data_IF_627854521181
#
_entry.id   IF_627854521181
#
_cell.length_a   1.000
_cell.length_b   1.000
_cell.length_c   1.000
_cell.angle_alpha   90.00
_cell.angle_beta   90.00
_cell.angle_gamma   90.00
#
_symmetry.space_group_name_H-M   'P 1'
#
loop_
_entity.id
_entity.type
_entity.pdbx_description
1 polymer ?
#
# COMPACT_ATOMS: atom_id res chain seq x y z
N UNK A 1 -15.59 -12.95 -16.65
CA UNK A 1 -14.92 -12.34 -15.39
C UNK A 1 -15.41 -12.96 -14.30
N UNK A 2 -14.55 -13.57 -13.26
CA UNK A 2 -15.04 -15.08 -12.50
C UNK A 2 -15.58 -14.04 -11.63
N UNK A 3 -16.70 -14.67 -10.91
CA UNK A 3 -17.05 -13.77 -9.74
C UNK A 3 -16.41 -13.38 -8.76
N UNK A 4 -15.89 -12.02 -7.74
CA UNK A 4 -15.29 -12.18 -6.67
C UNK A 4 -15.34 -12.60 -5.73
N UNK A 5 -16.41 -13.22 -5.59
CA UNK A 5 -16.55 -14.54 -4.56
C UNK A 5 -15.89 -15.86 -4.63
N UNK A 6 -15.37 -15.60 -5.95
CA UNK A 6 -14.86 -17.23 -5.95
C UNK A 6 -13.46 -17.07 -5.98
N UNK A 7 -13.05 -15.96 -6.55
CA UNK A 7 -11.38 -15.56 -6.87
C UNK A 7 -10.92 -15.01 -5.33
N UNK A 8 -11.55 -14.91 -4.00
CA UNK A 8 -11.94 -14.81 -3.08
C UNK A 8 -11.78 -15.97 -2.07
N UNK A 9 -12.35 -16.77 -2.69
CA UNK A 9 -12.50 -17.98 -2.09
C UNK A 9 -11.19 -18.91 -2.13
N UNK A 10 -10.64 -19.00 -3.43
CA UNK A 10 -9.22 -19.33 -3.71
C UNK A 10 -8.25 -19.17 -2.86
N UNK A 11 -8.38 -18.14 -2.13
CA UNK A 11 -7.73 -18.12 -1.19
C UNK A 11 -7.25 -18.27 0.45
N UNK A 12 -8.57 -19.37 0.68
CA UNK A 12 -8.95 -19.95 1.91
C UNK A 12 -7.34 -21.14 1.57
N UNK A 13 -7.39 -21.57 0.62
CA UNK A 13 -5.94 -22.22 0.81
C UNK A 13 -4.62 -22.00 0.89
N UNK A 14 -4.29 -20.51 0.86
CA UNK A 14 -3.36 -19.87 1.22
C UNK A 14 -3.01 -19.76 2.89
N UNK A 15 -4.18 -20.06 3.33
CA UNK A 15 -3.97 -19.93 5.00
C UNK A 15 -3.78 -17.95 5.33
N UNK A 16 -3.62 -18.09 7.12
CA UNK A 16 -3.38 -16.67 6.99
C UNK A 16 -4.77 -16.05 7.38
N UNK A 17 -4.35 -14.35 6.99
CA UNK A 17 -5.19 -13.37 6.67
C UNK A 17 -5.44 -13.07 5.00
N UNK A 18 -5.16 -13.65 4.42
CA UNK A 18 -4.84 -13.43 2.70
C UNK A 18 -6.22 -13.39 2.81
N UNK A 19 -6.99 -14.51 2.53
CA UNK A 19 -8.94 -14.46 2.07
C UNK A 19 -9.61 -13.62 3.30
N UNK A 20 -8.99 -12.95 4.48
CA UNK A 20 -9.80 -11.89 5.60
C UNK A 20 -9.66 -11.13 4.66
N UNK A 21 -8.68 -10.60 4.83
CA UNK A 21 -8.04 -9.19 4.01
C UNK A 21 -8.62 -8.73 2.68
N UNK A 22 -8.93 -9.59 1.41
CA UNK A 22 -9.16 -9.38 0.06
C UNK A 22 -10.55 -9.46 0.32
N UNK A 23 -11.34 -10.13 1.48
CA UNK A 23 -12.84 -9.92 1.49
C UNK A 23 -12.99 -8.77 2.45
N UNK A 24 -12.42 -8.18 3.28
CA UNK A 24 -12.56 -7.01 3.73
C UNK A 24 -12.89 -5.62 2.46
N UNK A 25 -11.75 -5.61 1.68
CA UNK A 25 -11.52 -4.61 0.81
C UNK A 25 -12.75 -4.89 -0.43
N UNK A 26 -13.28 -6.26 -0.60
CA UNK A 26 -14.13 -6.74 -1.37
C UNK A 26 -15.61 -6.20 -0.83
N UNK A 27 -16.03 -6.07 0.34
CA UNK A 27 -16.93 -5.73 1.62
C UNK A 27 -16.80 -4.34 1.27
N UNK A 28 -15.92 -3.43 1.50
CA UNK A 28 -15.97 -2.30 1.24
C UNK A 28 -16.37 -1.39 -0.17
N UNK A 29 -16.06 -2.33 -1.05
CA UNK A 29 -16.52 -1.83 -2.23
C UNK A 29 -17.55 -2.16 -2.82
N UNK A 30 -18.53 -2.90 -2.23
CA UNK A 30 -19.64 -3.64 -2.53
C UNK A 30 -20.97 -2.31 -1.50
N UNK A 31 -20.37 -2.44 -0.16
CA UNK A 31 -21.18 -1.28 0.79
C UNK A 31 -21.04 0.19 -0.13
N UNK A 32 -20.31 0.78 -0.79
CA UNK A 32 -20.05 1.90 -2.07
C UNK A 32 -20.85 1.98 -2.69
N UNK A 33 -21.02 0.46 -2.90
CA UNK A 33 -21.70 0.58 -4.21
C UNK A 33 -23.29 0.03 -4.28
N UNK A 34 -23.88 -0.07 -2.98
CA UNK A 34 -24.99 -0.18 -2.65
C UNK A 34 -25.35 -1.56 -2.83
N UNK A 35 -24.22 -2.76 -2.86
CA UNK A 35 -24.76 -4.01 -3.07
C UNK A 35 -24.97 -4.51 -1.63
N UNK A 36 -25.43 -5.63 -1.46
CA UNK A 36 -25.69 -6.71 -0.48
C UNK A 36 -24.09 -7.27 -0.49
N UNK A 37 -24.00 -7.68 0.93
CA UNK A 37 -22.55 -8.41 0.56
C UNK A 37 -22.94 -9.86 1.26
N UNK A 38 -22.15 -10.83 0.69
CA UNK A 38 -22.43 -12.31 1.31
C UNK A 38 -21.81 -12.90 2.76
N UNK A 39 -23.04 -12.46 3.66
CA UNK A 39 -22.75 -13.29 4.88
C UNK A 39 -22.04 -14.57 5.62
N UNK A 40 -22.81 -15.43 4.43
CA UNK A 40 -22.37 -17.02 4.41
C UNK A 40 -20.63 -17.45 4.01
N UNK A 41 -19.98 -16.29 3.06
CA UNK A 41 -18.69 -16.34 2.68
C UNK A 41 -18.01 -15.55 3.99
N UNK A 42 -18.50 -14.66 4.30
CA UNK A 42 -17.87 -14.24 5.60
C UNK A 42 -17.46 -15.28 6.69
N UNK A 43 -18.53 -16.18 7.10
CA UNK A 43 -18.52 -17.23 8.13
C UNK A 43 -17.17 -17.92 7.46
N UNK A 44 -17.33 -18.68 5.95
CA UNK A 44 -16.97 -19.57 5.48
C UNK A 44 -15.40 -18.99 5.94
N UNK A 45 -14.79 -17.82 5.40
CA UNK A 45 -13.55 -17.19 5.29
C UNK A 45 -12.88 -17.54 6.87
N UNK A 46 -13.93 -16.57 7.97
CA UNK A 46 -13.50 -16.51 8.96
C UNK A 46 -13.15 -17.50 9.85
N UNK A 47 -13.71 -19.14 9.55
CA UNK A 47 -13.40 -20.54 9.74
C UNK A 47 -12.22 -21.13 9.23
N UNK A 48 -11.20 -20.05 8.42
CA UNK A 48 -10.61 -20.95 7.67
C UNK A 48 -9.20 -19.64 7.45
N UNK A 49 -9.14 -18.67 8.36
CA UNK A 49 -8.00 -17.56 8.60
C UNK A 49 -7.33 -17.74 10.04
N UNK A 50 -6.29 -17.00 9.87
CA UNK A 50 -5.74 -16.99 11.39
C UNK A 50 -4.84 -16.04 11.47
N UNK A 51 -4.10 -15.64 11.95
CA UNK A 51 -2.83 -14.45 12.56
C UNK A 51 -3.78 -13.08 13.10
N UNK A 52 -3.08 -11.98 13.24
CA UNK A 52 -3.47 -10.79 13.62
C UNK A 52 -4.05 -10.16 12.55
N UNK A 53 -3.76 -10.16 11.30
CA UNK A 53 -4.32 -9.05 10.01
C UNK A 53 -5.57 -10.19 10.04
N UNK A 54 -5.91 -11.13 10.06
CA UNK A 54 -7.55 -11.81 10.06
C UNK A 54 -8.03 -11.18 11.00
N UNK A 55 -7.98 -11.41 11.91
CA UNK A 55 -8.62 -11.00 13.42
C UNK A 55 -8.71 -9.23 13.11
N UNK A 56 -8.06 -8.32 12.97
CA UNK A 56 -7.99 -7.51 12.73
C UNK A 56 -9.52 -6.62 11.75
N UNK A 57 -9.16 -7.61 10.41
CA UNK A 57 -10.17 -6.86 9.26
C UNK A 57 -11.40 -7.76 9.49
N UNK A 58 -11.52 -8.87 10.31
CA UNK A 58 -12.72 -9.20 10.93
C UNK A 58 -13.69 -8.33 12.53
N UNK A 59 -12.91 -8.53 12.98
CA UNK A 59 -13.16 -6.74 13.98
C UNK A 59 -13.60 -5.44 13.20
N UNK A 60 -13.17 -5.07 12.16
CA UNK A 60 -14.05 -3.88 11.37
C UNK A 60 -15.28 -4.29 10.94
N UNK A 61 -14.84 -5.42 10.29
CA UNK A 61 -16.46 -5.91 10.08
C UNK A 61 -17.56 -6.08 10.54
N UNK A 62 -17.21 -6.45 12.04
CA UNK A 62 -18.17 -6.51 13.07
C UNK A 62 -18.45 -5.14 12.93
N UNK A 63 -17.70 -4.09 13.60
CA UNK A 63 -17.50 -3.33 13.84
C UNK A 63 -18.48 -2.36 13.28
N UNK A 64 -18.40 -2.78 11.57
CA UNK A 64 -19.16 -1.99 10.37
C UNK A 64 -20.56 -2.39 10.73
N UNK A 65 -20.97 -3.53 11.14
CA UNK A 65 -21.99 -4.38 10.51
C UNK A 65 -23.16 -4.77 11.56
N UNK A 66 -22.32 -4.72 12.79
CA UNK A 66 -23.07 -4.71 14.15
C UNK A 66 -23.38 -6.46 14.28
N UNK A 67 -22.78 -7.10 13.00
CA UNK A 67 -23.01 -8.37 13.38
C UNK A 67 -21.75 -9.47 14.19
N UNK A 68 -22.10 -10.17 15.47
CA UNK A 68 -21.19 -10.68 16.15
C UNK A 68 -20.84 -12.10 15.29
N UNK A 69 -21.66 -12.63 14.72
CA UNK A 69 -21.57 -13.61 13.81
C UNK A 69 -20.15 -14.37 13.48
N UNK A 70 -18.76 -13.77 14.16
CA UNK A 70 -17.86 -14.33 13.66
C UNK A 70 -16.91 -15.05 14.93
N UNK A 71 -16.59 -16.32 14.16
CA UNK A 71 -15.60 -17.53 15.41
C UNK A 71 -14.49 -16.66 15.92
N UNK A 72 -13.69 -17.27 16.76
CA UNK A 72 -12.88 -16.91 17.78
C UNK A 72 -11.65 -17.50 16.20
N UNK A 73 -11.16 -16.25 15.79
CA UNK A 73 -9.98 -16.30 15.14
C UNK A 73 -8.74 -16.47 16.04
N UNK A 74 -7.73 -17.70 15.76
CA UNK A 74 -6.61 -17.36 16.60
C UNK A 74 -5.66 -16.78 15.90
N UNK A 75 -4.80 -15.64 16.48
CA UNK A 75 -4.21 -15.18 15.89
C UNK A 75 -2.50 -15.68 15.88
N UNK A 76 -2.23 -16.65 15.75
CA UNK A 76 -1.46 -17.46 15.41
C UNK A 76 -1.82 -18.08 13.81
N UNK A 77 -0.41 -17.88 13.14
CA UNK A 77 -0.13 -18.11 11.31
C UNK A 77 -0.11 -20.10 11.98
N UNK A 78 -0.75 -20.43 10.70
CA UNK A 78 -1.13 -21.71 10.42
C UNK A 78 -0.99 -22.02 8.67
N UNK A 79 0.29 -22.78 8.61
CA UNK A 79 -0.15 -23.33 6.72
C UNK A 79 -0.42 -21.71 6.18
N UNK A 80 0.59 -21.10 5.76
CA UNK A 80 -0.10 -20.14 5.07
C UNK A 80 1.67 -19.83 4.09
N UNK A 81 0.53 -19.36 2.41
CA UNK A 81 1.44 -18.99 1.66
C UNK A 81 2.32 -17.90 1.48
N UNK A 82 3.42 -17.46 0.98
CA UNK A 82 3.89 -16.54 0.87
C UNK A 82 3.80 -15.92 -0.72
N UNK A 83 3.55 -14.68 -0.73
CA UNK A 83 3.98 -14.43 -1.75
C UNK A 83 5.57 -13.68 -2.54
N UNK A 84 6.40 -13.81 -1.64
CA UNK A 84 7.57 -13.55 -2.30
C UNK A 84 8.17 -15.24 -1.28
N UNK A 85 9.27 -15.33 -2.05
CA UNK A 85 10.29 -16.46 -1.38
C UNK A 85 11.21 -15.35 -0.54
N UNK A 86 10.90 -15.39 0.63
CA UNK A 86 11.77 -14.86 1.88
C UNK A 86 13.33 -15.06 1.98
N UNK A 87 13.44 -16.93 1.67
CA UNK A 87 14.99 -17.09 1.77
C UNK A 87 15.70 -16.76 1.01
N UNK A 88 15.71 -16.46 -0.33
CA UNK A 88 17.05 -15.94 -1.39
C UNK A 88 16.69 -14.36 -1.04
N UNK A 89 16.39 -13.44 0.48
CA UNK A 89 16.28 -12.62 0.19
C UNK A 89 17.71 -12.35 1.42
N UNK A 90 17.77 -13.16 2.95
CA UNK A 90 18.88 -13.14 2.92
C UNK A 90 20.28 -12.96 2.63
N UNK A 91 20.48 -13.30 1.27
CA UNK A 91 22.22 -13.77 0.76
C UNK A 91 21.84 -12.38 -0.11
N UNK A 92 20.67 -11.68 -0.39
CA UNK A 92 21.23 -10.08 -1.37
C UNK A 92 21.51 -9.20 -0.79
N UNK A 93 22.93 -9.06 -0.66
CA UNK A 93 23.53 -7.47 -0.29
C UNK A 93 23.49 -6.46 -1.15
N UNK A 94 21.93 -6.29 -1.21
CA UNK A 94 21.09 -4.76 -1.74
C UNK A 94 21.29 -4.18 -0.42
N UNK A 95 21.76 -3.06 -0.35
CA UNK A 95 21.29 -2.28 0.72
C UNK A 95 20.52 -1.13 0.59
N UNK A 96 20.08 -0.97 -0.47
CA UNK A 96 18.69 -0.30 -0.93
C UNK A 96 17.38 -1.12 0.00
N UNK A 97 17.33 -2.46 0.52
CA UNK A 97 16.28 -3.29 1.32
C UNK A 97 16.54 -3.14 2.55
N UNK A 98 17.58 -1.96 3.15
CA UNK A 98 18.02 -2.08 4.67
C UNK A 98 17.66 -1.03 4.94
N UNK A 99 16.21 -0.94 6.15
CA UNK A 99 16.07 -0.29 7.05
C UNK A 99 17.29 1.15 7.17
N UNK A 100 18.49 0.61 7.66
CA UNK A 100 19.52 1.49 7.92
C UNK A 100 19.97 2.15 7.13
N UNK A 101 19.95 2.27 5.85
CA UNK A 101 20.33 2.86 4.56
C UNK A 101 19.69 3.83 4.31
N UNK A 102 17.80 3.81 4.46
CA UNK A 102 17.24 4.67 3.66
C UNK A 102 16.71 5.59 5.05
N UNK A 103 17.36 5.36 6.73
CA UNK A 103 17.78 6.10 7.61
C UNK A 103 18.74 7.29 7.62
N UNK A 104 20.31 6.49 7.16
CA UNK A 104 21.23 7.38 6.78
C UNK A 104 20.65 8.90 5.87
N UNK A 105 19.99 8.26 4.90
CA UNK A 105 19.69 8.71 3.61
C UNK A 105 18.63 10.30 4.30
N UNK A 106 17.82 10.23 5.26
CA UNK A 106 16.63 10.45 5.44
C UNK A 106 17.44 11.58 6.23
N UNK A 107 18.48 11.40 7.17
CA UNK A 107 19.34 11.91 8.41
C UNK A 107 20.15 12.88 7.55
N UNK A 108 20.91 12.57 6.87
CA UNK A 108 22.09 13.06 5.77
C UNK A 108 20.72 14.63 5.12
N UNK A 109 19.68 14.08 3.98
CA UNK A 109 19.13 14.95 3.54
C UNK A 109 18.38 16.66 4.87
N UNK A 110 18.41 15.91 6.06
CA UNK A 110 17.40 16.96 6.70
C UNK A 110 18.78 17.20 7.86
N UNK A 111 20.35 17.40 7.29
CA UNK A 111 21.34 17.76 8.24
C UNK A 111 21.05 17.57 9.16
N UNK A 112 20.66 16.25 10.31
CA UNK A 112 20.15 16.15 11.87
C UNK A 112 20.58 15.16 12.16
N UNK A 113 21.06 14.91 13.35
CA UNK A 113 21.19 14.53 14.66
C UNK A 113 19.65 14.62 14.97
N UNK A 114 18.89 15.07 14.96
CA UNK A 114 17.63 14.78 15.46
C UNK A 114 17.00 13.69 15.35
N UNK A 115 16.00 13.17 16.52
CA UNK A 115 15.74 11.95 16.74
C UNK A 115 14.13 12.05 15.78
N UNK A 116 14.00 10.55 14.96
CA UNK A 116 12.92 10.36 14.27
C UNK A 116 11.63 11.03 14.39
N UNK A 117 11.07 10.89 15.63
CA UNK A 117 10.15 11.33 16.24
C UNK A 117 9.92 13.28 16.12
N UNK A 118 11.00 13.44 15.80
CA UNK A 118 11.34 15.15 15.81
C UNK A 118 11.10 15.44 14.20
N UNK A 119 11.67 14.24 13.77
CA UNK A 119 11.42 14.49 12.33
C UNK A 119 9.98 14.37 12.05
N UNK A 120 9.52 13.57 12.28
CA UNK A 120 7.84 13.39 11.53
C UNK A 120 7.03 14.12 12.55
N UNK A 121 7.34 14.76 13.32
CA UNK A 121 6.14 15.98 14.25
C UNK A 121 6.89 16.99 13.36
N UNK A 122 7.83 17.45 12.84
CA UNK A 122 7.77 18.34 12.23
C UNK A 122 7.21 18.78 10.36
N UNK A 123 7.18 17.08 10.15
CA UNK A 123 6.68 17.07 9.02
C UNK A 123 5.13 16.87 8.72
N UNK A 124 4.67 16.56 10.49
CA UNK A 124 3.22 16.76 10.59
C UNK A 124 2.24 18.42 10.93
N UNK A 125 3.44 18.66 11.06
CA UNK A 125 3.12 20.38 11.84
C UNK A 125 2.94 21.01 10.36
N UNK A 126 3.81 20.66 9.42
CA UNK A 126 3.75 21.95 8.25
C UNK A 126 2.54 21.91 7.65
N UNK A 127 1.53 22.22 8.43
CA UNK A 127 -0.26 22.42 7.88
C UNK A 127 0.08 24.01 6.84
N UNK A 128 -0.13 23.76 5.74
CA UNK A 128 -0.65 24.40 4.79
C UNK A 128 -1.77 23.60 4.27
N UNK A 129 -2.93 23.94 3.66
CA UNK A 129 -3.66 23.08 2.87
C UNK A 129 -3.77 23.72 1.46
N UNK A 130 -3.38 23.29 0.32
CA UNK A 130 -3.80 23.49 -0.79
C UNK A 130 -4.88 23.78 -1.09
N UNK A 131 -5.58 25.33 -1.56
CA UNK A 131 -6.89 25.28 -1.98
C UNK A 131 -7.79 24.42 -2.82
N UNK A 132 -8.25 24.10 -2.78
CA UNK A 132 -8.65 22.95 -4.07
C UNK A 132 -9.60 21.30 -4.06
N UNK A 133 -10.38 21.26 -4.71
CA UNK A 133 -10.84 19.66 -4.87
C UNK A 133 -9.73 18.79 -5.35
N UNK A 134 -9.83 17.65 -4.46
CA UNK A 134 -8.72 16.34 -4.34
C UNK A 134 -8.81 16.00 -6.16
N UNK A 135 -9.67 15.19 -6.53
CA UNK A 135 -9.78 15.67 -8.03
C UNK A 135 -9.22 16.53 -8.85
N UNK A 136 -9.47 17.59 -8.87
CA UNK A 136 -8.56 19.05 -9.42
C UNK A 136 -7.09 18.62 -9.14
N UNK A 137 -6.79 18.44 -8.14
CA UNK A 137 -5.00 18.32 -7.75
C UNK A 137 -4.77 16.75 -8.45
N UNK A 138 -5.36 15.65 -8.90
CA UNK A 138 -4.79 14.87 -9.27
C UNK A 138 -5.03 15.32 -10.94
N UNK A 139 -5.76 15.67 -11.61
CA UNK A 139 -5.62 16.17 -12.94
C UNK A 139 -5.13 17.31 -13.16
N UNK A 140 -4.61 17.83 -12.51
CA UNK A 140 -3.69 19.12 -12.51
C UNK A 140 -2.30 18.59 -12.46
N UNK A 141 -1.55 17.93 -11.51
CA UNK A 141 -1.02 17.80 -10.95
C UNK A 141 -0.19 16.17 -10.93
N UNK A 142 -1.08 15.44 -10.47
CA UNK A 142 -0.71 13.68 -10.11
C UNK A 142 -0.39 13.24 -11.47
N UNK A 143 -1.74 13.16 -12.52
CA UNK A 143 -1.39 12.59 -13.75
C UNK A 143 -0.40 13.22 -14.84
N UNK A 144 -0.24 14.11 -14.55
CA UNK A 144 0.60 14.97 -15.88
C UNK A 144 2.04 14.53 -15.45
N UNK A 145 2.37 14.65 -13.79
CA UNK A 145 3.99 14.39 -12.93
C UNK A 145 3.72 12.61 -13.36
N UNK A 146 3.19 12.00 -13.25
CA UNK A 146 2.94 10.74 -13.22
C UNK A 146 3.51 10.34 -14.67
N UNK A 147 2.78 11.02 -15.90
CA UNK A 147 2.68 10.75 -17.46
C UNK A 147 4.63 11.01 -17.41
N UNK A 148 4.80 12.15 -16.49
CA UNK A 148 6.44 12.56 -17.08
C UNK A 148 7.35 11.73 -16.08
N UNK A 149 7.16 10.88 -15.35
CA UNK A 149 7.93 9.99 -14.74
C UNK A 149 7.19 8.14 -15.48
N UNK A 150 6.80 8.17 -16.16
CA UNK A 150 6.09 7.42 -17.01
C UNK A 150 5.49 7.47 -18.34
N UNK A 151 6.18 8.01 -19.57
CA UNK A 151 5.97 8.11 -20.76
C UNK A 151 4.93 7.53 -21.66
N UNK A 152 4.84 6.06 -20.85
CA UNK A 152 3.29 5.20 -21.71
C UNK A 152 2.24 5.77 -21.37
N UNK A 153 1.94 6.79 -20.34
CA UNK A 153 0.18 6.71 -19.81
C UNK A 153 -0.36 8.02 -20.32
N UNK A 154 -2.04 7.45 -20.25
CA UNK A 154 -3.04 8.75 -21.01
C UNK A 154 -2.94 9.53 -19.73
N UNK A 155 -3.20 11.12 -20.41
CA UNK A 155 -2.90 11.85 -18.88
C UNK A 155 -4.84 12.24 -18.69
N UNK A 156 -5.54 11.73 -19.68
CA UNK A 156 -6.89 12.21 -19.11
C UNK A 156 -7.56 10.61 -18.56
N UNK A 157 -7.93 10.99 -17.29
CA UNK A 157 -8.35 9.45 -16.69
C UNK A 157 -9.58 10.04 -16.18
N UNK A 158 -10.67 8.88 -16.13
CA UNK A 158 -12.42 9.23 -15.77
C UNK A 158 -11.57 8.77 -14.26
N UNK A 159 -11.93 9.41 -13.21
CA UNK A 159 -12.05 8.79 -11.79
C UNK A 159 -13.06 9.12 -11.27
N UNK A 160 -13.78 8.64 -10.38
CA UNK A 160 -15.00 8.93 -9.56
C UNK A 160 -14.23 9.48 -8.34
N UNK A 161 -14.93 10.18 -7.64
CA UNK A 161 -14.56 10.45 -6.44
C UNK A 161 -15.79 10.21 -5.35
N UNK A 162 -15.52 9.67 -3.51
CA UNK A 162 -16.40 9.54 -2.82
C UNK A 162 -15.93 9.79 -1.69
N UNK A 163 -16.41 10.74 -1.12
CA UNK A 163 -16.38 10.97 0.35
C UNK A 163 -16.82 9.77 1.32
N UNK A 164 -16.25 9.40 2.60
CA UNK A 164 -17.23 8.50 3.06
C UNK A 164 -16.12 8.01 4.12
N UNK A 165 -16.79 7.68 5.39
CA UNK A 165 -16.54 7.72 6.54
C UNK A 165 -15.83 6.37 6.68
N UNK A 166 -16.49 5.39 5.83
CA UNK A 166 -15.91 4.37 6.02
C UNK A 166 -14.42 3.91 4.77
N UNK A 167 -13.58 4.92 4.47
CA UNK A 167 -12.63 5.08 3.78
C UNK A 167 -11.41 5.18 5.14
N UNK A 168 -12.16 5.57 6.22
CA UNK A 168 -11.40 5.51 7.61
C UNK A 168 -10.90 3.99 7.78
N UNK A 169 -11.80 2.68 7.82
CA UNK A 169 -11.69 1.73 8.06
C UNK A 169 -10.66 0.87 6.48
N UNK A 170 -10.68 1.23 5.65
CA UNK A 170 -10.48 0.76 4.77
C UNK A 170 -8.72 1.31 4.31
N UNK A 171 -8.08 0.07 3.90
CA UNK A 171 -6.71 0.31 3.54
C UNK A 171 -6.49 0.94 2.11
N UNK A 172 -7.24 -0.36 1.25
CA UNK A 172 -7.10 0.58 -0.26
C UNK A 172 -7.55 2.28 -0.11
N UNK A 173 -7.09 3.00 -1.03
CA UNK A 173 -8.16 4.34 -1.19
C UNK A 173 -8.72 3.95 -2.37
N UNK A 174 -8.60 3.07 -3.04
CA UNK A 174 -9.60 2.65 -4.70
C UNK A 174 -10.26 1.47 -4.54
N UNK A 175 -10.84 1.28 -5.88
CA UNK A 175 -11.56 0.27 -6.35
C UNK A 175 -12.12 0.73 -7.59
N UNK A 176 -12.15 -0.43 -8.39
CA UNK A 176 -13.23 -0.42 -9.97
C UNK A 176 -14.20 -0.65 -9.92
N UNK A 177 -15.50 0.31 -10.64
CA UNK A 177 -16.52 -0.10 -11.01
C UNK A 177 -16.35 -1.56 -11.83
N UNK A 178 -17.59 -2.18 -12.06
CA UNK A 178 -18.00 -3.40 -12.95
C UNK A 178 -17.72 -2.77 -14.61
N UNK A 179 -17.98 -1.42 -14.53
CA UNK A 179 -17.51 -0.72 -15.87
C UNK A 179 -16.15 -0.55 -16.07
N UNK A 180 -15.29 -0.96 -14.91
CA UNK A 180 -14.27 -0.47 -15.36
C UNK A 180 -13.34 1.21 -15.16
N UNK A 181 -14.34 1.33 -13.95
CA UNK A 181 -13.90 2.97 -14.34
C UNK A 181 -13.28 2.81 -12.04
N UNK A 182 -12.17 3.16 -12.47
CA UNK A 182 -11.84 3.87 -11.00
C UNK A 182 -12.57 5.19 -10.03
N UNK A 183 -12.49 4.58 -8.78
CA UNK A 183 -13.15 5.10 -7.98
C UNK A 183 -12.34 5.21 -6.78
N UNK A 184 -12.08 6.45 -6.90
CA UNK A 184 -11.36 7.21 -5.35
C UNK A 184 -11.99 7.62 -4.16
N UNK A 185 -11.46 6.85 -2.75
CA UNK A 185 -12.68 6.90 -1.47
C UNK A 185 -11.63 7.91 -0.51
N UNK A 186 -11.86 8.90 0.17
CA UNK A 186 -11.39 9.44 1.01
C UNK A 186 -12.30 9.94 2.00
N UNK A 187 -11.98 10.69 3.46
CA UNK A 187 -12.41 10.27 4.64
C UNK A 187 -13.20 11.66 4.64
N UNK A 188 -14.92 11.78 4.89
CA UNK A 188 -15.05 12.99 5.12
C UNK A 188 -15.00 13.93 6.04
N UNK A 189 -14.55 13.17 7.22
CA UNK A 189 -14.09 14.07 8.28
C UNK A 189 -12.89 13.98 8.79
N UNK A 190 -11.81 13.52 7.88
CA UNK A 190 -10.57 13.88 8.11
C UNK A 190 -9.80 14.38 6.16
N UNK A 191 -10.78 14.48 5.12
CA UNK A 191 -10.69 14.83 3.86
C UNK A 191 -10.34 16.42 3.81
N UNK A 192 -9.65 17.84 5.33
CA UNK A 192 -9.00 18.26 5.35
C UNK A 192 -7.79 18.48 4.98
N UNK A 193 -7.07 18.68 3.82
CA UNK A 193 -5.94 18.40 2.98
C UNK A 193 -4.88 18.90 4.46
N UNK A 194 -3.66 17.71 4.99
CA UNK A 194 -3.09 17.90 5.88
C UNK A 194 -1.71 17.55 4.50
N UNK A 195 -0.51 18.44 4.80
CA UNK A 195 0.44 17.88 3.59
C UNK A 195 1.05 17.32 3.15
N UNK A 196 2.20 17.41 4.15
CA UNK A 196 3.74 16.24 3.18
C UNK A 196 3.12 14.71 3.16
N UNK A 197 2.94 13.97 4.27
CA UNK A 197 2.94 12.74 4.05
C UNK A 197 1.29 12.33 3.24
N UNK A 198 0.62 12.89 3.35
CA UNK A 198 -0.77 13.65 1.98
C UNK A 198 0.14 13.44 0.58
N UNK A 199 0.60 13.91 0.61
CA UNK A 199 1.33 14.41 -0.78
C UNK A 199 1.40 12.88 -1.29
N UNK A 200 2.89 12.61 -1.15
CA UNK A 200 3.32 11.24 -1.53
C UNK A 200 2.20 9.75 -1.40
N UNK A 201 1.78 10.57 -0.26
CA UNK A 201 0.75 8.76 -0.13
C UNK A 201 -0.40 8.76 -0.52
N UNK A 202 -1.09 9.75 -0.37
CA UNK A 202 -2.71 9.88 -1.34
C UNK A 202 -2.79 10.26 -3.11
N UNK A 203 -0.98 11.40 -3.48
CA UNK A 203 -1.68 12.06 -4.32
C UNK A 203 -0.13 11.77 -5.36
N UNK A 204 0.84 10.91 -5.15
CA UNK A 204 1.77 10.32 -5.80
C UNK A 204 1.41 8.85 -6.14
N UNK A 205 1.34 7.88 -4.85
CA UNK A 205 1.03 6.61 -4.71
C UNK A 205 -0.37 6.13 -5.44
N UNK A 206 -1.27 6.66 -4.62
CA UNK A 206 -2.66 6.36 -4.77
C UNK A 206 -3.09 6.74 -6.48
N UNK A 207 -2.97 8.03 -6.66
CA UNK A 207 -2.50 8.53 -7.97
C UNK A 207 -1.99 7.26 -8.80
N UNK A 208 -0.79 6.71 -8.67
CA UNK A 208 -0.34 5.72 -9.63
C UNK A 208 -1.34 4.63 -9.81
N UNK A 209 -1.97 4.26 -8.72
CA UNK A 209 -2.68 3.22 -8.85
C UNK A 209 -4.41 3.64 -9.70
N UNK A 210 -4.44 4.84 -9.28
CA UNK A 210 -5.51 5.56 -10.36
C UNK A 210 -5.35 5.45 -11.65
N UNK A 211 -4.25 5.58 -12.27
CA UNK A 211 -4.18 5.76 -13.20
C UNK A 211 -3.52 4.22 -13.85
N UNK A 212 -2.96 3.76 -12.97
CA UNK A 212 -2.98 2.15 -13.69
C UNK A 212 -4.04 1.83 -13.96
N UNK A 213 -5.21 1.50 -12.87
CA UNK A 213 -6.63 0.97 -13.27
C UNK A 213 -7.27 1.78 -14.33
N UNK A 214 -7.06 3.04 -14.40
CA UNK A 214 -7.96 3.60 -15.48
C UNK A 214 -7.17 3.58 -16.90
N UNK A 215 -6.12 2.87 -16.88
CA UNK A 215 -5.63 2.32 -18.55
C UNK A 215 -6.08 1.06 -18.44
N UNK A 216 -5.69 0.31 -17.29
CA UNK A 216 -5.98 -1.54 -17.23
C UNK A 216 -6.69 -2.08 -16.31
N UNK A 217 -8.26 -1.78 -16.53
CA UNK A 217 -9.41 -1.64 -15.40
C UNK A 217 -9.44 -3.18 -15.07
N UNK A 218 -8.82 -4.06 -16.34
CA UNK A 218 -8.87 -5.72 -16.32
C UNK A 218 -7.98 -6.23 -16.54
N UNK A 219 -7.10 -5.35 -16.24
CA UNK A 219 -5.58 -6.44 -16.34
C UNK A 219 -5.30 -7.59 -15.48
N UNK A 220 -5.73 -7.44 -14.22
CA UNK A 220 -6.05 -8.80 -13.75
C UNK A 220 -6.68 -8.74 -12.46
N UNK A 221 -6.98 -9.67 -11.36
CA UNK A 221 -7.44 -9.33 -10.48
C UNK A 221 -7.42 -8.31 -9.12
N UNK A 222 -8.13 -7.48 -8.76
CA UNK A 222 -7.32 -6.95 -7.60
C UNK A 222 -7.73 -7.69 -5.94
N UNK A 223 -8.51 -9.33 -6.45
CA UNK A 223 -7.91 -10.55 -5.52
C UNK A 223 -7.08 -11.41 -5.11
N UNK A 224 -6.04 -11.03 -6.41
CA UNK A 224 -4.85 -11.94 -6.61
C UNK A 224 -3.37 -11.59 -5.50
N UNK A 225 -3.10 -11.65 -5.12
CA UNK A 225 -2.09 -11.20 -3.83
C UNK A 225 -0.93 -10.79 -5.08
N UNK A 226 -0.67 -11.62 -6.39
CA UNK A 226 0.19 -11.30 -6.87
C UNK A 226 -0.16 -9.79 -7.44
N UNK A 227 -1.02 -10.14 -8.67
CA UNK A 227 -1.61 -8.74 -9.11
C UNK A 227 -1.56 -7.72 -8.10
N UNK A 228 -2.13 -7.44 -6.87
CA UNK A 228 -2.43 -6.68 -6.00
C UNK A 228 -0.98 -6.40 -5.35
N UNK A 229 0.29 -6.85 -5.42
CA UNK A 229 1.70 -6.67 -4.65
C UNK A 229 2.15 -5.64 -6.30
N UNK A 230 1.86 -6.12 -7.48
CA UNK A 230 2.30 -5.66 -8.68
C UNK A 230 2.11 -3.95 -8.71
N UNK A 231 0.96 -3.86 -8.42
CA UNK A 231 0.11 -2.32 -8.33
C UNK A 231 0.70 -1.76 -7.49
N UNK A 232 1.55 -2.10 -5.99
CA UNK A 232 1.93 -1.64 -5.20
C UNK A 232 3.82 -1.21 -5.32
N UNK A 233 3.81 -2.18 -6.43
CA UNK A 233 5.56 -2.33 -7.22
C UNK A 233 5.31 -1.17 -7.72
N UNK A 234 4.40 -1.01 -9.06
CA UNK A 234 4.71 0.36 -9.71
C UNK A 234 4.45 1.44 -8.90
N UNK A 235 3.49 1.76 -7.96
CA UNK A 235 3.20 2.43 -7.28
C UNK A 235 4.60 3.03 -6.27
N UNK A 236 5.14 1.99 -5.71
CA UNK A 236 6.95 2.83 -5.40
C UNK A 236 7.70 2.72 -5.99
N UNK A 237 7.77 2.48 -7.39
CA UNK A 237 8.35 2.79 -8.40
C UNK A 237 8.53 4.39 -8.59
N UNK A 238 6.62 4.80 -8.80
CA UNK A 238 6.99 6.40 -8.93
C UNK A 238 7.52 7.06 -8.44
N UNK A 239 7.23 6.40 -6.67
CA UNK A 239 7.99 7.21 -5.66
C UNK A 239 9.53 7.17 -5.51
N UNK A 240 9.90 6.32 -6.12
CA UNK A 240 11.76 5.73 -6.32
C UNK A 240 11.94 7.09 -7.94
N UNK A 241 11.02 6.97 -8.30
CA UNK A 241 11.69 7.82 -9.62
C UNK A 241 11.54 9.56 -9.32
N UNK A 242 10.50 9.39 -8.65
CA UNK A 242 10.09 10.99 -7.94
C UNK A 242 11.17 11.69 -6.98
N UNK A 243 11.95 10.71 -6.00
CA UNK A 243 13.13 11.31 -5.67
C UNK A 243 14.22 11.11 -5.90
N UNK A 244 14.54 10.34 -7.33
CA UNK A 244 15.17 10.27 -8.44
C UNK A 244 15.17 12.12 -8.97
N UNK A 245 14.19 12.63 -9.24
CA UNK A 245 14.01 13.50 -10.28
C UNK A 245 14.71 14.42 -9.19
N UNK A 246 13.68 14.99 -8.17
CA UNK A 246 14.09 15.39 -7.41
C UNK A 246 15.35 15.53 -7.01
N UNK A 247 15.82 14.74 -7.12
CA UNK A 247 17.68 14.77 -6.58
C UNK A 247 18.38 15.31 -7.33
N UNK A 248 18.18 15.27 -8.81
CA UNK A 248 19.00 15.53 -10.02
C UNK A 248 18.48 17.24 -10.16
N UNK A 249 18.29 17.69 -9.36
CA UNK A 249 17.67 19.48 -9.60
C UNK A 249 16.70 19.78 -10.47
N UNK A 250 16.00 19.08 -10.95
CA UNK A 250 15.24 19.41 -11.93
C UNK A 250 13.63 20.38 -11.00
N UNK A 251 13.03 20.92 -11.97
CA UNK A 251 11.81 21.58 -11.31
C UNK A 251 10.91 20.53 -11.89
N UNK A 252 9.73 20.90 -10.60
CA UNK A 252 8.69 20.28 -10.96
C UNK A 252 8.03 21.48 -11.90
N UNK A 253 7.19 20.43 -13.12
CA UNK A 253 6.94 21.50 -14.50
C UNK A 253 5.31 22.45 -13.55
N UNK A 254 5.02 21.98 -12.66
CA UNK A 254 3.80 22.78 -11.87
C UNK A 254 4.03 23.24 -10.57
N UNK A 255 5.08 23.84 -9.94
CA UNK A 255 5.36 24.16 -8.69
C UNK A 255 4.24 25.54 -7.93
N UNK A 256 3.23 26.06 -9.35
CA UNK A 256 2.65 27.22 -9.13
C UNK A 256 1.05 26.56 -8.50
N UNK A 257 0.84 25.27 -8.31
CA UNK A 257 -0.45 24.52 -7.84
C UNK A 257 0.05 24.15 -6.45
N UNK A 258 1.85 24.03 -6.02
CA UNK A 258 1.34 22.90 -5.13
C UNK A 258 2.37 23.85 -4.35
N UNK A 259 1.76 23.85 -2.64
CA UNK A 259 2.53 24.46 -1.26
C UNK A 259 3.70 23.75 -0.57
N UNK A 260 4.24 22.37 -1.08
CA UNK A 260 5.66 21.97 -0.74
C UNK A 260 6.65 22.28 -1.18
N UNK A 261 7.60 22.57 -0.42
CA UNK A 261 8.52 23.52 -1.57
C UNK A 261 9.49 21.76 -1.53
N UNK A 262 10.61 21.24 -2.61
CA UNK A 262 11.22 19.98 -2.99
C UNK A 262 12.08 19.40 -1.53
N UNK A 263 12.32 19.92 -0.47
CA UNK A 263 12.75 19.43 0.26
C UNK A 263 12.00 18.71 1.38
N UNK A 264 10.44 19.34 1.31
CA UNK A 264 9.89 18.62 2.27
C UNK A 264 9.40 17.36 1.57
N UNK A 265 8.98 17.12 0.10
CA UNK A 265 8.74 15.91 -0.56
C UNK A 265 10.17 14.91 -0.57
N UNK A 266 11.32 15.49 -0.51
CA UNK A 266 11.86 14.65 -0.16
C UNK A 266 12.07 13.72 0.93
N UNK A 267 11.90 14.65 1.65
CA UNK A 267 12.06 14.18 3.01
C UNK A 267 11.40 12.91 3.78
N UNK A 268 9.45 13.08 3.11
CA UNK A 268 8.49 12.20 2.88
C UNK A 268 8.70 10.68 2.00
N UNK A 269 9.39 11.29 1.18
CA UNK A 269 9.68 10.13 0.46
C UNK A 269 10.83 9.03 0.94
N UNK A 270 11.97 9.61 1.65
CA UNK A 270 12.75 8.85 2.33
C UNK A 270 12.18 8.09 3.60
N UNK A 271 11.26 9.35 4.18
CA UNK A 271 10.89 8.36 5.50
C UNK A 271 10.07 7.21 4.86
N UNK A 272 9.22 7.24 3.46
CA UNK A 272 8.30 6.39 3.11
C UNK A 272 9.35 4.85 2.74
N UNK A 273 10.39 5.01 1.96
CA UNK A 273 11.17 4.19 2.08
C UNK A 273 11.56 3.51 3.38
N UNK A 274 11.90 4.32 4.24
CA UNK A 274 12.48 3.47 5.84
C UNK A 274 11.28 2.91 6.15
N UNK A 275 9.89 3.35 6.02
CA UNK A 275 9.00 2.45 6.69
C UNK A 275 8.46 1.32 5.61
N UNK A 276 9.09 1.53 4.45
CA UNK A 276 8.96 0.03 3.80
C UNK A 276 9.96 -1.04 4.11
N UNK A 277 11.50 -0.70 4.17
CA UNK A 277 12.77 -1.14 4.63
C UNK A 277 12.21 -2.04 5.72
N UNK A 278 11.60 -1.52 6.89
CA UNK A 278 11.08 -1.70 8.06
C UNK A 278 10.14 -3.17 8.04
N UNK A 279 9.39 -2.96 6.54
CA UNK A 279 8.21 -3.86 6.96
C UNK A 279 9.17 -4.93 6.22
N UNK A 280 10.17 -4.74 4.79
CA UNK A 280 10.92 -6.00 4.78
C UNK A 280 11.42 -6.68 5.52
N UNK A 281 12.17 -5.84 6.55
CA UNK A 281 13.12 -6.56 7.94
C UNK A 281 11.76 -7.74 8.95
N UNK A 282 10.67 -6.88 8.80
CA UNK A 282 9.87 -7.47 9.74
C UNK A 282 9.08 -8.67 9.18
N UNK A 283 9.12 -8.61 8.30
CA UNK A 283 8.48 -9.78 7.15
C UNK A 283 9.61 -11.40 7.35
N UNK A 284 10.68 -10.73 6.84
CA UNK A 284 12.12 -12.12 7.06
C UNK A 284 11.79 -12.19 8.70
N UNK A 285 11.54 -11.31 9.75
CA UNK A 285 12.05 -11.76 10.92
C UNK A 285 10.43 -12.71 11.67
N UNK A 286 9.70 -12.06 11.35
CA UNK A 286 8.47 -12.76 11.52
C UNK A 286 7.69 -14.16 11.25
N UNK A 287 8.14 -14.09 9.34
CA UNK A 287 7.69 -15.48 8.92
C UNK A 287 8.65 -16.14 8.49
N UNK A 288 9.90 -15.94 8.00
CA UNK A 288 11.20 -16.52 7.97
C UNK A 288 11.99 -17.16 9.10
N UNK A 289 12.29 -16.23 10.07
CA UNK A 289 12.61 -16.53 11.10
C UNK A 289 12.00 -16.57 12.39
N UNK A 290 10.70 -16.80 12.41
CA UNK A 290 9.48 -17.07 12.97
C UNK A 290 9.67 -16.54 14.89
N UNK A 291 10.28 -15.05 14.29
CA UNK A 291 10.04 -14.55 15.34
C UNK A 291 8.45 -13.85 15.93
N UNK A 292 8.33 -13.82 17.33
CA UNK A 292 7.09 -13.77 17.84
C UNK A 292 6.77 -12.31 17.29
N UNK A 293 5.15 -11.58 16.76
CA UNK A 293 5.12 -10.19 16.98
C UNK A 293 5.46 -9.14 18.03
N UNK A 294 5.51 -9.84 19.19
CA UNK A 294 5.47 -9.30 20.25
C UNK A 294 7.22 -8.81 20.87
N UNK A 295 7.87 -10.25 20.77
CA UNK A 295 9.02 -9.69 20.45
C UNK A 295 9.89 -9.03 19.60
N UNK A 296 9.25 -9.35 18.52
CA UNK A 296 10.01 -8.22 17.26
C UNK A 296 9.72 -6.61 17.41
N UNK A 297 8.19 -6.41 18.29
CA UNK A 297 7.53 -5.00 18.48
C UNK A 297 8.26 -4.72 19.85
N UNK A 298 8.88 -5.50 20.43
CA UNK A 298 9.36 -5.22 21.96
C UNK A 298 10.63 -4.68 21.49
N UNK A 299 11.59 -5.48 20.51
CA UNK A 299 12.72 -4.87 19.91
C UNK A 299 12.77 -3.68 19.31
N UNK A 300 12.23 -3.55 18.34
CA UNK A 300 12.04 -2.70 17.57
C UNK A 300 11.63 -1.22 17.99
N UNK A 301 10.33 -1.01 19.41
CA UNK A 301 9.59 -0.12 19.91
C UNK A 301 10.81 0.35 20.91
N UNK A 302 12.19 -0.18 21.16
CA UNK A 302 13.17 -0.21 22.18
C UNK A 302 14.09 1.02 20.61
N UNK A 303 14.07 0.68 19.32
CA UNK A 303 15.00 1.28 18.90
C UNK A 303 14.52 2.65 18.14
N UNK A 304 12.97 2.74 17.96
CA UNK A 304 12.01 3.48 17.10
C UNK A 304 10.57 3.98 18.00
N UNK A 305 9.64 4.41 17.06
CA UNK A 305 8.40 4.89 17.60
C UNK A 305 7.31 3.76 17.36
N UNK A 306 6.77 3.39 18.58
CA UNK A 306 5.75 2.22 18.21
C UNK A 306 4.90 2.60 17.40
N UNK A 307 4.19 3.73 16.80
CA UNK A 307 3.58 3.68 15.46
C UNK A 307 4.07 3.59 14.19
N UNK A 308 5.17 3.00 14.29
CA UNK A 308 6.00 2.60 13.33
C UNK A 308 5.34 0.95 12.79
N UNK A 309 5.21 0.55 13.52
CA UNK A 309 5.03 -0.89 13.82
C UNK A 309 3.50 -0.98 13.90
N UNK A 310 2.95 -0.33 13.40
CA UNK A 310 0.89 -0.43 13.52
C UNK A 310 1.18 -1.33 12.07
N UNK A 311 1.89 -1.69 11.25
CA UNK A 311 1.59 -2.36 10.12
C UNK A 311 1.53 -3.96 10.51
N UNK A 312 2.24 -4.02 11.65
CA UNK A 312 2.18 -5.52 11.75
C UNK A 312 1.06 -6.20 12.11
N UNK A 313 0.45 -5.52 12.81
CA UNK A 313 -1.01 -5.74 13.04
C UNK A 313 -2.07 -6.00 11.67
N UNK A 314 -1.83 -5.55 10.51
CA UNK A 314 -2.04 -5.35 9.29
C UNK A 314 -1.51 -6.62 8.39
N UNK A 315 -0.64 -7.18 9.01
CA UNK A 315 0.49 -7.63 7.22
C UNK A 315 0.87 -9.08 8.88
N UNK A 316 1.14 -9.26 9.68
CA UNK A 316 1.19 -10.78 10.63
C UNK A 316 0.55 -11.95 9.71
N UNK A 317 -0.44 -11.59 8.76
CA UNK A 317 -1.44 -12.61 8.30
C UNK A 317 -0.93 -12.83 6.99
N UNK A 318 0.35 -12.45 6.58
CA UNK A 318 0.59 -12.40 5.04
C UNK A 318 1.62 -12.33 4.67
N UNK A 319 2.47 -13.41 4.64
CA UNK A 319 3.51 -13.71 4.65
C UNK A 319 4.11 -13.62 3.11
N UNK A 320 5.33 -12.38 3.15
CA UNK A 320 5.95 -12.15 1.36
C UNK A 320 5.70 -10.59 1.39
N UNK A 321 3.92 -10.03 1.61
CA UNK A 321 3.53 -8.80 1.12
C UNK A 321 4.12 -7.86 1.94
N UNK A 322 4.60 -7.60 3.08
CA UNK A 322 5.29 -6.52 3.16
C UNK A 322 6.74 -6.36 2.76
N UNK A 323 7.79 -7.63 2.75
CA UNK A 323 8.60 -7.15 1.58
C UNK A 323 8.26 -7.36 0.47
N UNK A 324 7.21 -7.61 -0.20
CA UNK A 324 7.14 -7.39 -1.50
C UNK A 324 7.11 -6.05 -2.57
N UNK A 325 6.62 -4.88 -1.27
CA UNK A 325 6.72 -3.64 -1.96
C UNK A 325 7.72 -3.10 -2.29
N UNK A 326 9.26 -3.35 -1.48
CA UNK A 326 10.12 -2.92 -1.96
C UNK A 326 11.21 -3.82 -2.56
N UNK A 327 10.51 -4.72 -2.73
CA UNK A 327 11.48 -6.16 -3.91
C UNK A 327 10.93 -5.67 -5.18
N UNK A 328 9.86 -5.35 -5.35
CA UNK A 328 8.96 -5.37 -5.96
C UNK A 328 9.48 -4.39 -7.22
N UNK A 329 9.21 -3.26 -6.38
CA UNK A 329 9.66 -1.56 -6.96
C UNK A 329 10.87 -1.63 -7.56
N UNK A 330 12.38 -2.99 -7.08
CA UNK A 330 13.40 -3.42 -8.01
C UNK A 330 13.34 -4.37 -9.08
N UNK A 331 12.35 -4.95 -8.40
CA UNK A 331 12.04 -6.24 -9.60
C UNK A 331 11.27 -5.14 -11.10
N UNK A 332 10.51 -4.30 -11.00
CA UNK A 332 9.71 -3.62 -11.94
C UNK A 332 11.03 -2.59 -12.63
N UNK A 333 11.51 -2.24 -12.06
CA UNK A 333 12.54 -0.80 -12.87
C UNK A 333 13.60 -1.82 -13.31
N UNK A 334 13.98 -2.97 -12.87
CA UNK A 334 14.95 -3.75 -13.55
C UNK A 334 14.38 -4.62 -15.09
N UNK A 335 13.42 -4.47 -14.69
CA UNK A 335 12.52 -5.71 -15.57
C UNK A 335 12.56 -5.53 -17.68
N UNK A 336 12.70 -4.37 -17.61
CA UNK A 336 13.11 -3.99 -19.53
C UNK A 336 11.71 -3.67 -20.27
N UNK A 337 10.78 -4.25 -19.62
CA UNK A 337 9.61 -4.48 -19.76
C UNK A 337 8.54 -3.99 -18.83
N UNK A 338 8.04 -2.53 -18.80
CA UNK A 338 7.23 -2.38 -18.18
C UNK A 338 5.79 -2.33 -18.41
N UNK A 339 5.44 -2.02 -19.85
CA UNK A 339 4.24 -2.11 -20.77
C UNK A 339 3.30 -3.65 -20.27
N UNK A 340 4.31 -4.87 -20.35
CA UNK A 340 3.82 -6.16 -19.77
C UNK A 340 3.52 -6.38 -18.44
N UNK A 341 4.28 -5.87 -17.59
CA UNK A 341 4.27 -5.70 -16.61
C UNK A 341 2.82 -5.10 -16.09
N UNK A 342 2.09 -3.82 -16.71
CA UNK A 342 0.82 -3.19 -16.37
C UNK A 342 -0.36 -3.70 -16.75
N UNK A 343 -0.02 -4.09 -17.77
CA UNK A 343 -0.95 -5.21 -18.60
C UNK A 343 -1.07 -6.59 -18.39
N UNK A 344 -0.46 -6.79 -17.11
CA UNK A 344 -0.15 -7.79 -16.15
C UNK A 344 -0.16 -9.45 -17.13
N UNK A 345 0.50 -9.01 -18.34
CA UNK A 345 1.34 -9.82 -19.03
C UNK A 345 2.15 -11.02 -18.68
N UNK A 346 2.98 -9.86 -17.56
CA UNK A 346 4.43 -10.39 -17.31
C UNK A 346 3.98 -10.46 -15.81
N UNK A 347 4.04 -11.37 -14.74
CA UNK A 347 3.91 -11.40 -13.32
C UNK A 347 5.47 -11.17 -12.96
N UNK A 348 5.17 -9.79 -12.00
CA UNK A 348 7.08 -9.35 -10.98
C UNK A 348 7.11 -10.49 -10.34
N UNK A 349 6.00 -11.60 -9.47
CA UNK A 349 6.02 -12.47 -8.27
C UNK A 349 5.77 -13.47 -8.50
N UNK A 350 5.07 -14.05 -9.95
CA UNK A 350 5.07 -15.28 -10.10
C UNK A 350 6.16 -16.34 -10.64
N UNK A 351 6.54 -17.13 -9.34
CA UNK A 351 7.42 -18.00 -9.63
C UNK A 351 7.07 -19.26 -10.43
N UNK A 352 7.35 -19.28 -11.72
CA UNK A 352 7.44 -20.65 -12.36
C UNK A 352 7.71 -21.37 -11.45
N UNK A 353 6.22 -22.65 -10.92
CA UNK A 353 6.26 -24.09 -9.87
C UNK A 353 6.75 -24.67 -10.98
#
# INVERSE_FOLDING_TARGET
MNSPDNDIKKLIPWGGGWAARFYFDYYISHQLQNRSYNLPLASLISKNSSGMAAVKYFDKINKITGATQIQYISSEIKNCRSVVDLSNLTNQANELLTSAYWLSRLKDHTNSNTPLKIIKAKLQKEQLAPSGSPLRFLELWSFPLLCELFPFQKPVVNVRYIETELSGQAWKKWFVSDSGVPIWIDNKTKSNFRQSQYLVWKLLHEATHLLHLANYPFAGSLHDPYYALQLESVAMAAEFRLLQYLESNKELSNKHIFPLNRNNIISVLLLGFFERALRLEADVQLHYHRQSPNDWLADGGRQYDSELFHFVNEFHGLPGFMAGYLIGMFKYLNAGDEKNILTNKTQLFYENN
#
